data_IF_640207368440
#
_entry.id   IF_640207368440
#
_cell.length_a   1.000
_cell.length_b   1.000
_cell.length_c   1.000
_cell.angle_alpha   90.00
_cell.angle_beta   90.00
_cell.angle_gamma   90.00
#
_symmetry.space_group_name_H-M   'P 1'
#
loop_
_entity.id
_entity.type
_entity.pdbx_description
1 polymer ?
#
# COMPACT_ATOMS: atom_id res chain seq x y z
N UNK A 1 15.94 -6.64 -18.47
CA UNK A 1 15.97 -6.61 -16.85
C UNK A 1 16.53 -5.41 -16.29
N UNK A 2 17.34 -4.11 -16.84
CA UNK A 2 17.80 -3.17 -16.66
C UNK A 2 16.38 -2.06 -16.65
N UNK A 3 15.98 -1.45 -17.69
CA UNK A 3 14.64 -0.78 -17.37
C UNK A 3 13.66 -1.51 -16.16
N UNK A 4 13.14 -2.00 -16.04
CA UNK A 4 12.30 -2.96 -15.10
C UNK A 4 13.32 -2.36 -13.60
N UNK A 5 14.64 -2.43 -12.88
CA UNK A 5 15.14 -2.42 -11.67
C UNK A 5 14.76 -1.00 -11.70
N UNK A 6 15.02 -0.22 -12.61
CA UNK A 6 14.65 1.38 -12.36
C UNK A 6 13.20 1.73 -11.51
N UNK A 7 12.00 0.98 -12.64
CA UNK A 7 10.61 1.05 -11.83
C UNK A 7 10.65 0.50 -10.29
N UNK A 8 11.21 -0.78 -10.28
CA UNK A 8 11.25 -1.18 -8.86
C UNK A 8 11.82 -0.37 -7.82
N UNK A 9 13.41 0.41 -8.23
CA UNK A 9 13.76 0.79 -6.89
C UNK A 9 12.79 2.36 -6.91
N UNK A 10 12.17 2.65 -7.74
CA UNK A 10 11.40 3.68 -7.61
C UNK A 10 10.20 3.53 -6.39
N UNK A 11 9.44 2.14 -6.93
CA UNK A 11 8.62 1.92 -5.92
C UNK A 11 9.14 1.46 -4.85
N UNK A 12 10.67 0.40 -4.41
CA UNK A 12 10.62 -0.03 -3.62
C UNK A 12 11.37 1.17 -2.30
N UNK A 13 11.67 2.49 -3.21
CA UNK A 13 12.39 3.46 -2.13
C UNK A 13 10.91 4.23 -1.75
N UNK A 14 10.04 4.67 -2.04
CA UNK A 14 8.43 4.81 -1.87
C UNK A 14 7.95 4.13 -0.64
N UNK A 15 8.08 2.90 -0.75
CA UNK A 15 7.44 1.80 0.37
C UNK A 15 8.30 1.42 1.61
N UNK A 16 9.71 1.76 0.83
CA UNK A 16 10.68 2.10 2.04
C UNK A 16 9.94 2.96 3.50
N UNK A 17 9.65 4.53 3.18
CA UNK A 17 9.17 5.40 3.80
C UNK A 17 8.10 4.98 4.54
N UNK A 18 7.13 4.31 4.07
CA UNK A 18 6.00 3.51 5.22
C UNK A 18 6.43 2.30 5.97
N UNK A 19 7.33 1.34 5.41
CA UNK A 19 8.09 0.26 6.38
C UNK A 19 8.95 1.05 7.46
N UNK A 20 9.61 2.44 7.34
CA UNK A 20 10.11 2.53 8.53
C UNK A 20 9.17 3.30 10.02
N UNK A 21 7.94 3.76 9.17
CA UNK A 21 7.20 4.47 10.04
C UNK A 21 6.31 2.99 10.77
N UNK A 22 5.88 1.70 9.89
CA UNK A 22 5.30 0.97 10.53
C UNK A 22 6.36 -0.24 11.17
N UNK A 23 7.42 -0.19 10.63
CA UNK A 23 7.90 -1.27 11.43
C UNK A 23 7.78 -0.81 12.87
N UNK A 24 8.92 0.60 13.06
CA UNK A 24 8.78 0.66 14.63
C UNK A 24 7.31 0.89 15.14
N UNK A 25 6.45 0.22 15.05
CA UNK A 25 5.31 0.06 15.60
C UNK A 25 5.12 -1.47 15.96
N UNK A 26 6.02 -2.16 15.74
CA UNK A 26 5.66 -3.80 15.91
C UNK A 26 6.02 -3.59 17.70
N UNK A 27 7.12 -3.63 17.99
CA UNK A 27 7.32 -3.97 19.89
C UNK A 27 5.99 -3.52 20.49
N UNK A 28 5.29 -2.09 19.96
CA UNK A 28 4.22 -1.46 20.49
C UNK A 28 2.97 -2.48 20.58
N UNK A 29 2.79 -3.05 19.59
CA UNK A 29 1.61 -3.72 19.08
C UNK A 29 1.79 -5.24 20.08
N UNK A 30 3.32 -5.99 19.94
CA UNK A 30 3.10 -6.67 20.76
C UNK A 30 2.97 -6.76 22.28
N UNK A 31 3.03 -5.46 22.90
CA UNK A 31 2.33 -4.86 23.98
C UNK A 31 1.05 -4.78 24.05
N UNK A 32 0.34 -4.56 23.04
CA UNK A 32 -1.18 -4.36 23.13
C UNK A 32 -1.65 -5.56 23.03
N UNK A 33 -0.61 -6.44 21.86
CA UNK A 33 -1.65 -8.12 22.38
C UNK A 33 -1.33 -8.85 23.41
N UNK A 34 -0.52 -8.35 24.13
CA UNK A 34 -0.38 -8.90 25.67
C UNK A 34 -1.23 -8.29 26.93
N UNK A 35 -1.74 -7.16 26.56
CA UNK A 35 -2.48 -6.38 27.88
C UNK A 35 -3.60 -5.72 27.55
N UNK A 36 -4.10 -5.62 26.12
CA UNK A 36 -5.15 -5.51 26.07
C UNK A 36 -6.50 -6.08 25.70
N UNK A 37 -7.53 -5.83 25.37
CA UNK A 37 -8.74 -6.54 25.17
C UNK A 37 -9.06 -6.94 23.41
N UNK A 38 -9.76 -7.96 22.94
CA UNK A 38 -9.69 -7.91 21.80
C UNK A 38 -10.61 -6.68 20.56
N UNK A 39 -11.27 -6.13 21.79
CA UNK A 39 -12.08 -4.67 21.25
C UNK A 39 -10.61 -3.52 20.64
N UNK A 40 -9.97 -3.08 21.86
CA UNK A 40 -8.76 -2.21 21.67
C UNK A 40 -7.96 -2.74 20.46
N UNK A 41 -7.58 -3.86 20.56
CA UNK A 41 -6.53 -4.45 19.48
C UNK A 41 -6.83 -4.08 18.44
N UNK A 42 -8.57 -3.94 18.11
CA UNK A 42 -8.99 -4.03 16.56
C UNK A 42 -9.00 -2.73 16.57
N UNK A 43 -9.75 -1.57 17.12
CA UNK A 43 -9.64 -0.29 17.68
C UNK A 43 -7.96 0.42 17.01
N UNK A 44 -6.94 -0.27 17.68
CA UNK A 44 -5.56 -0.13 17.65
C UNK A 44 -5.67 -0.50 15.81
N UNK A 45 -5.83 -1.59 15.66
CA UNK A 45 -5.73 -2.40 13.97
C UNK A 45 -6.10 -1.40 13.18
N UNK A 46 -7.53 -1.05 13.40
CA UNK A 46 -7.81 -0.24 12.14
C UNK A 46 -7.28 1.10 11.96
N UNK A 47 -6.70 1.89 13.39
CA UNK A 47 -6.03 3.01 13.17
C UNK A 47 -5.02 2.85 12.43
N UNK A 48 -4.29 1.65 12.78
CA UNK A 48 -3.05 1.82 11.65
C UNK A 48 -3.56 1.62 10.02
N UNK A 49 -4.33 0.55 10.20
CA UNK A 49 -4.86 0.72 8.62
C UNK A 49 -5.39 2.30 8.03
N UNK A 50 -5.77 2.63 8.68
CA UNK A 50 -6.48 4.19 8.26
C UNK A 50 -5.68 5.06 7.59
N UNK A 51 -4.41 4.99 8.54
CA UNK A 51 -2.73 5.73 8.26
C UNK A 51 -2.61 4.89 7.01
N UNK A 52 -2.32 3.66 6.95
CA UNK A 52 -1.61 2.93 6.13
C UNK A 52 -2.30 3.52 4.88
N UNK A 53 -3.95 3.61 4.48
CA UNK A 53 -4.43 3.75 3.21
C UNK A 53 -4.70 4.93 3.29
N UNK A 54 -3.86 6.03 3.57
CA UNK A 54 -3.35 7.15 3.57
C UNK A 54 -1.84 7.26 2.84
N UNK A 55 -0.93 6.27 3.56
CA UNK A 55 -0.04 6.25 2.78
C UNK A 55 -0.40 5.64 1.73
N UNK A 56 -0.51 4.57 1.61
CA UNK A 56 -0.83 3.67 0.10
C UNK A 56 -1.27 4.04 -1.04
N UNK A 57 -2.80 5.47 -0.83
CA UNK A 57 -3.02 6.00 -1.81
C UNK A 57 -2.10 7.30 -2.53
N UNK A 58 -1.85 7.49 -1.50
CA UNK A 58 -0.35 8.73 -2.24
C UNK A 58 0.62 8.16 -2.82
N UNK A 59 1.14 7.04 -1.77
CA UNK A 59 2.47 6.47 -2.58
C UNK A 59 1.96 6.01 -4.23
N UNK A 60 0.94 5.29 -4.26
CA UNK A 60 0.31 4.82 -5.41
C UNK A 60 -0.12 5.03 -6.52
N UNK A 61 -1.03 6.58 -5.71
CA UNK A 61 -1.11 7.75 -6.90
C UNK A 61 0.11 7.97 -7.51
N UNK A 62 0.60 8.68 -6.61
CA UNK A 62 2.11 9.32 -7.25
C UNK A 62 2.74 8.12 -7.76
N UNK A 63 3.18 7.31 -7.71
CA UNK A 63 3.71 6.14 -8.41
C UNK A 63 2.81 5.74 -10.16
N UNK A 64 1.88 5.53 -9.96
CA UNK A 64 1.11 5.28 -11.17
C UNK A 64 1.12 6.48 -12.13
N UNK A 65 1.16 7.47 -11.46
CA UNK A 65 0.58 8.99 -12.42
C UNK A 65 2.48 9.48 -13.03
N UNK A 66 3.05 9.28 -12.11
CA UNK A 66 4.61 9.93 -12.59
C UNK A 66 5.52 9.09 -12.76
N UNK A 67 5.85 7.84 -12.46
CA UNK A 67 6.49 6.71 -12.91
C UNK A 67 7.89 7.21 -14.06
N UNK A 68 6.31 6.99 -15.27
CA UNK A 68 7.14 7.18 -16.76
C UNK A 68 7.60 9.12 -16.67
N UNK A 69 7.32 9.78 -16.26
CA UNK A 69 7.51 11.21 -16.05
C UNK A 69 8.98 11.21 -15.65
N UNK A 70 8.98 10.57 -14.07
CA UNK A 70 10.38 10.67 -13.66
C UNK A 70 11.50 9.70 -14.63
N UNK A 71 11.33 8.40 -15.11
CA UNK A 71 11.66 7.96 -15.76
C UNK A 71 12.75 8.98 -17.07
N UNK A 72 11.37 9.27 -17.50
CA UNK A 72 11.85 10.18 -18.95
C UNK A 72 12.76 11.28 -18.88
N UNK A 73 12.50 12.49 -17.43
CA UNK A 73 13.66 13.55 -17.17
C UNK A 73 14.33 12.80 -16.69
N UNK A 74 14.79 11.56 -16.18
CA UNK A 74 16.24 10.75 -15.18
C UNK A 74 16.90 10.79 -16.06
N UNK A 75 16.31 9.55 -16.96
CA UNK A 75 17.09 8.52 -17.88
C UNK A 75 16.98 8.87 -19.59
N UNK A 76 15.84 9.13 -20.19
CA UNK A 76 15.70 9.50 -20.98
C UNK A 76 14.15 8.35 -21.34
N UNK A 77 13.47 9.09 -22.60
CA UNK A 77 11.97 8.30 -23.38
C UNK A 77 11.85 7.17 -23.54
N UNK A 78 13.03 6.64 -23.98
CA UNK A 78 13.42 4.93 -24.66
C UNK A 78 13.47 4.14 -22.97
N UNK A 79 14.02 4.86 -21.89
CA UNK A 79 13.90 3.72 -20.76
C UNK A 79 12.37 4.02 -20.18
N UNK A 80 10.83 4.43 -20.95
CA UNK A 80 10.45 4.23 -20.49
C UNK A 80 9.45 3.12 -20.85
N UNK A 81 8.09 2.15 -19.53
CA UNK A 81 7.93 1.13 -19.76
C UNK A 81 6.15 1.77 -20.53
N UNK A 82 5.72 0.07 -21.36
CA UNK A 82 4.34 0.84 -21.61
C UNK A 82 3.60 1.12 -20.29
N UNK A 83 2.36 1.41 -20.67
CA UNK A 83 1.57 1.72 -19.11
C UNK A 83 0.89 0.37 -18.85
N UNK A 84 1.12 -1.17 -19.38
CA UNK A 84 0.58 -1.73 -19.23
C UNK A 84 1.45 -2.40 -17.71
N UNK A 85 3.42 -2.17 -18.08
CA UNK A 85 3.45 -2.46 -17.12
C UNK A 85 3.53 -1.24 -15.93
N UNK A 86 3.64 0.22 -15.80
CA UNK A 86 3.17 0.71 -14.96
C UNK A 86 1.95 0.26 -14.20
N UNK A 87 1.01 0.14 -14.74
CA UNK A 87 0.01 -0.23 -14.10
C UNK A 87 0.29 -1.52 -13.09
N UNK A 88 0.63 -2.48 -14.03
CA UNK A 88 1.26 -3.48 -13.27
C UNK A 88 2.01 -3.61 -11.67
N UNK A 89 2.87 -2.86 -11.67
CA UNK A 89 4.22 -2.22 -10.99
C UNK A 89 2.73 -1.54 -9.61
N UNK A 90 2.47 -1.01 -10.15
CA UNK A 90 0.93 0.03 -9.54
C UNK A 90 0.11 -1.02 -8.35
N UNK A 91 0.15 -1.92 -9.02
CA UNK A 91 -1.13 -2.91 -8.52
C UNK A 91 -0.67 -3.25 -7.54
N UNK A 92 1.01 -3.67 -7.52
CA UNK A 92 1.87 -4.58 -6.79
C UNK A 92 2.13 -3.78 -5.58
N UNK A 93 2.41 -2.67 -6.00
CA UNK A 93 2.99 -1.33 -4.87
C UNK A 93 2.01 -1.42 -4.06
N UNK A 94 0.48 -0.73 -4.30
CA UNK A 94 -0.60 -0.90 -3.56
C UNK A 94 -1.10 -2.00 -2.43
N UNK A 95 -0.92 -3.77 -3.33
CA UNK A 95 -0.87 -4.51 -1.94
C UNK A 95 -0.01 -4.63 -1.32
N UNK A 96 1.37 -4.36 -1.48
CA UNK A 96 2.38 -4.02 -0.78
C UNK A 96 2.24 -3.10 0.43
N UNK A 97 1.56 -1.99 0.10
CA UNK A 97 1.29 -1.23 0.55
C UNK A 97 0.03 -1.54 1.92
N UNK A 98 -1.11 -1.20 1.29
CA UNK A 98 -2.44 -1.54 1.84
C UNK A 98 -2.30 -2.76 3.27
N UNK A 99 -1.59 -3.98 3.14
CA UNK A 99 -1.28 -5.37 3.55
C UNK A 99 -0.02 -5.03 4.98
N UNK A 100 0.39 -3.96 4.96
CA UNK A 100 1.45 -3.69 5.92
C UNK A 100 0.94 -3.99 6.92
N UNK A 101 -0.26 -3.13 8.09
CA UNK A 101 -0.57 -3.46 9.42
C UNK A 101 -0.75 -4.70 9.52
N UNK A 102 -1.47 -5.55 8.72
CA UNK A 102 -1.52 -7.20 8.51
C UNK A 102 -0.68 -7.66 8.61
N UNK A 103 0.61 -7.36 8.41
CA UNK A 103 2.23 -8.37 8.13
C UNK A 103 2.49 -7.68 9.44
N UNK A 104 2.39 -6.66 9.96
CA UNK A 104 2.81 -6.68 11.59
C UNK A 104 2.26 -6.81 12.65
N UNK A 105 1.07 -6.88 12.32
CA UNK A 105 0.30 -7.57 13.48
C UNK A 105 0.88 -9.32 13.39
N UNK A 106 0.49 -9.94 11.92
CA UNK A 106 1.32 -11.49 11.73
C UNK A 106 2.51 -11.83 12.64
N UNK A 107 3.60 -10.60 12.70
CA UNK A 107 4.80 -10.43 13.29
C UNK A 107 4.87 -10.94 14.68
N UNK A 108 4.01 -9.76 15.25
CA UNK A 108 4.06 -9.46 16.54
C UNK A 108 3.43 -9.93 17.56
N UNK A 109 2.68 -10.93 16.37
CA UNK A 109 1.38 -12.16 16.77
C UNK A 109 2.33 -13.51 16.83
N UNK A 110 3.50 -13.68 16.23
CA UNK A 110 4.05 -14.88 16.04
C UNK A 110 3.05 -15.78 14.75
N UNK A 111 2.12 -15.58 14.25
CA UNK A 111 1.13 -16.18 13.18
C UNK A 111 1.65 -16.49 12.14
N UNK A 112 3.05 -16.03 11.93
CA UNK A 112 4.29 -16.46 10.54
C UNK A 112 3.98 -18.16 10.57
N UNK A 113 4.08 -18.89 11.79
CA UNK A 113 4.42 -19.97 11.95
C UNK A 113 3.02 -20.90 11.21
N UNK A 114 1.77 -19.88 11.44
CA UNK A 114 0.36 -20.97 10.81
C UNK A 114 0.26 -20.46 9.66
N UNK A 115 0.82 -19.93 8.87
CA UNK A 115 0.63 -18.54 8.00
C UNK A 115 2.01 -19.24 7.14
N UNK A 116 2.80 -20.11 7.46
CA UNK A 116 4.02 -20.01 6.68
C UNK A 116 4.00 -21.46 4.98
N UNK A 117 2.75 -22.29 5.37
CA UNK A 117 1.88 -22.99 4.22
C UNK A 117 1.42 -22.22 3.34
N UNK A 118 0.56 -21.50 3.76
CA UNK A 118 -0.31 -20.95 2.45
C UNK A 118 0.75 -19.91 1.97
N UNK A 119 2.18 -18.89 2.75
CA UNK A 119 2.95 -18.59 2.19
C UNK A 119 3.60 -19.34 0.89
N UNK A 120 3.72 -20.31 0.76
CA UNK A 120 4.55 -21.71 0.16
C UNK A 120 3.95 -21.72 -1.17
N UNK A 121 2.42 -21.78 -0.81
CA UNK A 121 1.35 -22.07 -1.40
C UNK A 121 1.10 -21.08 -2.53
N UNK A 122 1.31 -19.90 -2.22
CA UNK A 122 1.19 -18.56 -2.78
C UNK A 122 2.83 -18.38 -3.48
N UNK A 123 3.58 -18.71 -2.87
CA UNK A 123 5.39 -18.74 -3.79
C UNK A 123 4.91 -19.84 -5.12
N UNK A 124 4.11 -20.67 -5.48
CA UNK A 124 4.55 -21.56 -5.89
C UNK A 124 3.19 -21.16 -7.04
N UNK A 125 2.33 -20.52 -6.20
CA UNK A 125 1.43 -20.21 -7.28
C UNK A 125 1.97 -19.05 -8.40
N UNK A 126 2.40 -18.31 -7.97
CA UNK A 126 3.26 -17.15 -8.18
C UNK A 126 4.48 -17.42 -9.16
N UNK A 127 4.83 -18.68 -9.08
CA UNK A 127 6.08 -18.71 -10.30
C UNK A 127 5.53 -19.51 -11.25
N UNK A 128 4.64 -20.34 -11.40
CA UNK A 128 3.48 -20.92 -12.28
C UNK A 128 2.71 -19.54 -13.21
N UNK A 129 2.04 -18.88 -12.34
CA UNK A 129 1.33 -17.88 -13.28
C UNK A 129 2.64 -16.32 -13.63
N UNK A 130 3.94 -16.69 -13.06
CA UNK A 130 4.68 -16.18 -13.65
C UNK A 130 5.36 -16.04 -14.94
N UNK A 131 5.10 -17.74 -14.50
CA UNK A 131 5.65 -18.14 -16.37
C UNK A 131 4.56 -18.39 -17.20
N UNK A 132 3.04 -18.41 -16.93
CA UNK A 132 2.05 -18.64 -18.04
C UNK A 132 2.21 -17.30 -18.36
N UNK A 133 1.56 -15.87 -17.44
CA UNK A 133 1.49 -14.92 -17.64
C UNK A 133 2.65 -14.31 -18.48
N UNK A 134 3.72 -14.14 -18.28
CA UNK A 134 5.16 -13.62 -18.66
C UNK A 134 5.40 -13.76 -20.35
N UNK A 135 4.66 -15.07 -20.42
CA UNK A 135 4.79 -15.44 -22.36
C UNK A 135 3.48 -14.85 -22.99
N UNK A 136 2.38 -14.68 -22.42
CA UNK A 136 1.39 -13.48 -22.93
C UNK A 136 1.50 -12.26 -22.78
N UNK A 137 2.22 -11.24 -21.68
CA UNK A 137 2.32 -10.66 -21.28
C UNK A 137 3.57 -9.57 -20.91
N UNK A 138 4.77 -10.24 -21.09
CA UNK A 138 5.85 -10.03 -21.15
C UNK A 138 6.44 -9.77 -19.43
N UNK A 139 6.94 -8.75 -19.50
CA UNK A 139 7.21 -8.10 -18.03
C UNK A 139 6.01 -7.75 -17.22
N UNK A 140 5.18 -7.52 -17.65
CA UNK A 140 3.81 -6.64 -17.18
C UNK A 140 3.17 -8.05 -16.37
N UNK A 141 2.91 -9.28 -17.33
CA UNK A 141 2.44 -10.73 -16.52
C UNK A 141 3.17 -11.30 -15.54
N UNK A 142 4.49 -10.84 -15.53
CA UNK A 142 5.12 -11.39 -14.64
C UNK A 142 5.00 -10.82 -13.06
N UNK A 143 5.03 -9.22 -13.09
CA UNK A 143 4.53 -8.26 -12.26
C UNK A 143 3.27 -8.91 -11.74
N UNK A 144 2.19 -8.80 -12.85
CA UNK A 144 0.78 -8.92 -12.00
C UNK A 144 0.58 -10.40 -11.76
N UNK A 145 1.18 -11.24 -11.76
CA UNK A 145 2.03 -12.60 -11.13
C UNK A 145 1.87 -12.68 -9.47
N UNK A 146 2.39 -11.82 -9.29
CA UNK A 146 2.82 -11.51 -7.38
C UNK A 146 1.44 -10.81 -7.07
N UNK A 147 0.90 -9.70 -7.88
CA UNK A 147 -0.35 -9.67 -7.35
C UNK A 147 -1.53 -11.00 -7.20
N UNK A 148 -1.73 -11.31 -7.67
CA UNK A 148 -2.67 -12.35 -8.28
C UNK A 148 -2.48 -13.77 -7.62
N UNK A 149 -1.50 -14.28 -7.32
CA UNK A 149 -0.66 -15.24 -6.37
C UNK A 149 -0.79 -14.99 -4.82
N UNK A 150 -0.86 -13.83 -4.44
CA UNK A 150 -1.64 -13.21 -3.03
C UNK A 150 -2.87 -13.10 -3.07
N UNK A 151 -3.49 -13.05 -3.89
CA UNK A 151 -5.02 -12.80 -3.95
C UNK A 151 -5.99 -13.60 -3.85
N UNK A 152 -5.01 -14.89 -4.71
CA UNK A 152 -5.55 -16.30 -4.71
C UNK A 152 -4.96 -17.19 -3.65
N UNK A 153 -4.13 -16.43 -2.48
CA UNK A 153 -3.52 -17.11 -1.41
C UNK A 153 -3.96 -16.16 -0.08
N UNK A 154 -2.77 -15.99 0.17
CA UNK A 154 -2.90 -15.41 2.30
C UNK A 154 -3.77 -14.37 2.23
N UNK A 155 -3.85 -13.49 1.36
CA UNK A 155 -4.74 -12.80 1.47
C UNK A 155 -6.12 -12.61 1.76
N UNK A 156 -6.60 -14.14 1.78
CA UNK A 156 -7.92 -14.34 2.42
C UNK A 156 -7.75 -15.29 3.33
N UNK A 157 -6.55 -15.61 3.88
CA UNK A 157 -6.11 -16.83 4.98
C UNK A 157 -6.01 -15.91 6.37
N UNK A 158 -4.55 -14.94 6.01
CA UNK A 158 -4.01 -14.00 6.85
C UNK A 158 -5.07 -13.68 7.80
N UNK A 159 -6.13 -12.28 7.39
CA UNK A 159 -6.85 -11.75 7.94
C UNK A 159 -8.24 -12.48 8.81
N UNK A 160 -8.13 -13.64 8.02
CA UNK A 160 -9.18 -14.65 8.86
C UNK A 160 -8.96 -14.94 10.26
N UNK A 161 -7.53 -15.59 10.13
CA UNK A 161 -6.70 -16.08 11.33
C UNK A 161 -6.60 -15.14 12.24
N UNK A 162 -6.35 -13.46 11.91
CA UNK A 162 -5.83 -12.91 12.81
C UNK A 162 -7.67 -12.31 13.60
N UNK A 163 -8.35 -12.05 12.74
CA UNK A 163 -9.29 -11.59 13.14
C UNK A 163 -9.89 -12.62 13.97
N UNK A 164 -10.29 -13.52 13.57
CA UNK A 164 -10.82 -14.95 14.47
C UNK A 164 -9.80 -15.02 15.66
N UNK A 165 -8.43 -14.98 15.87
CA UNK A 165 -7.83 -15.00 16.95
C UNK A 165 -7.58 -14.57 17.94
N UNK A 166 -7.27 -12.63 17.61
CA UNK A 166 -6.97 -11.72 18.02
C UNK A 166 -7.73 -10.33 18.43
N UNK A 167 -8.66 -10.34 17.56
CA UNK A 167 -10.10 -9.87 17.76
C UNK A 167 -11.22 -9.88 18.42
N UNK A 168 -11.46 -11.42 17.65
CA UNK A 168 -12.97 -11.66 18.07
C UNK A 168 -13.89 -11.09 17.45
N UNK A 169 -13.33 -10.63 15.89
CA UNK A 169 -14.38 -10.19 15.10
C UNK A 169 -14.97 -10.51 13.84
N UNK A 170 -15.74 -10.16 12.82
CA UNK A 170 -15.87 -10.38 11.41
C UNK A 170 -14.42 -10.03 10.70
N UNK A 171 -14.38 -10.35 9.65
CA UNK A 171 -13.34 -9.53 8.42
C UNK A 171 -14.27 -9.21 7.33
N UNK A 172 -15.73 -8.87 7.42
CA UNK A 172 -15.72 -8.42 6.34
C UNK A 172 -15.71 -6.89 6.45
N UNK A 173 -15.94 -6.32 7.37
CA UNK A 173 -15.46 -4.88 7.56
C UNK A 173 -13.77 -4.49 6.99
N UNK A 174 -12.68 -5.62 7.13
CA UNK A 174 -11.63 -5.48 6.35
C UNK A 174 -11.65 -5.34 5.32
N UNK A 175 -12.11 -6.38 4.28
CA UNK A 175 -12.42 -6.15 3.03
C UNK A 175 -13.45 -5.41 2.20
N UNK A 176 -14.45 -4.91 3.26
CA UNK A 176 -14.54 -3.67 2.60
C UNK A 176 -14.03 -2.41 2.45
N UNK A 177 -13.42 -2.01 3.88
CA UNK A 177 -12.41 -1.00 3.66
C UNK A 177 -11.13 -1.34 2.56
N UNK A 178 -10.88 -2.06 2.16
CA UNK A 178 -9.83 -2.46 1.51
C UNK A 178 -10.52 -1.96 -0.30
N UNK A 179 -11.57 -2.40 -0.73
CA UNK A 179 -12.42 -2.29 -1.50
C UNK A 179 -12.66 -0.82 -1.98
N UNK A 180 -13.28 0.06 -0.82
CA UNK A 180 -13.87 0.87 -0.79
C UNK A 180 -11.82 1.94 -0.76
N UNK A 181 -10.97 2.19 -0.55
CA UNK A 181 -9.89 2.27 -0.52
C UNK A 181 -9.17 1.97 -2.64
N UNK A 182 -9.75 0.85 -2.71
CA UNK A 182 -9.48 0.76 -4.30
C UNK A 182 -9.79 1.56 -4.85
N UNK A 183 -11.41 1.74 -4.85
CA UNK A 183 -12.16 2.26 -5.86
C UNK A 183 -11.69 4.08 -5.79
N UNK A 184 -11.16 4.58 -4.24
CA UNK A 184 -11.13 5.94 -4.13
C UNK A 184 -9.99 6.21 -5.11
N UNK A 185 -9.11 5.05 -5.11
CA UNK A 185 -7.45 4.85 -5.33
C UNK A 185 -7.97 5.30 -7.04
N UNK A 186 -8.61 3.87 -7.47
CA UNK A 186 -8.67 3.91 -9.51
C UNK A 186 -9.15 5.58 -9.56
N UNK A 187 -10.12 5.79 -8.60
CA UNK A 187 -10.90 7.28 -9.26
C UNK A 187 -10.05 8.45 -8.68
N UNK A 188 -9.08 8.64 -8.04
CA UNK A 188 -8.33 9.40 -7.83
C UNK A 188 -7.27 9.52 -9.65
N UNK A 189 -6.71 8.31 -9.96
CA UNK A 189 -5.80 7.95 -11.00
C UNK A 189 -6.15 8.42 -11.57
N UNK A 190 -7.95 7.59 -12.45
CA UNK A 190 -8.41 8.03 -13.00
C UNK A 190 -8.93 9.81 -13.48
N UNK A 191 -8.86 10.48 -12.92
CA UNK A 191 -9.51 11.99 -12.51
C UNK A 191 -7.87 13.21 -13.08
N UNK A 192 -7.25 12.40 -12.07
CA UNK A 192 -6.13 13.05 -12.38
C UNK A 192 -5.06 13.05 -13.71
N UNK A 193 -4.90 11.13 -14.30
CA UNK A 193 -4.61 11.17 -15.73
C UNK A 193 -5.35 12.23 -16.59
N UNK A 194 -6.72 12.67 -16.24
CA UNK A 194 -7.30 12.72 -17.37
C UNK A 194 -6.83 14.88 -17.16
N UNK A 195 -6.68 15.28 -16.09
CA UNK A 195 -6.58 16.43 -15.64
C UNK A 195 -5.11 16.82 -16.06
N UNK A 196 -3.92 15.51 -15.99
CA UNK A 196 -2.61 16.12 -16.69
C UNK A 196 -2.57 15.62 -18.01
N UNK A 197 -3.64 14.84 -18.80
CA UNK A 197 -3.41 14.51 -20.20
C UNK A 197 -2.76 15.47 -20.67
N UNK A 198 -2.98 16.82 -20.79
CA UNK A 198 -2.02 17.95 -21.29
C UNK A 198 -0.81 18.26 -20.49
N UNK A 199 -0.30 18.14 -19.94
CA UNK A 199 0.56 18.63 -19.11
C UNK A 199 1.92 17.52 -19.11
N UNK A 200 2.61 18.16 -20.13
CA UNK A 200 3.98 17.49 -21.13
C UNK A 200 5.15 18.21 -19.94
N UNK A 201 5.80 16.81 -19.20
CA UNK A 201 7.01 17.23 -18.60
C UNK A 201 8.39 17.46 -19.47
N UNK A 202 9.21 17.75 -19.98
CA UNK A 202 10.03 18.38 -20.22
C UNK A 202 11.25 18.20 -19.69
N UNK A 203 11.59 18.95 -18.09
CA UNK A 203 12.85 18.97 -17.24
C UNK A 203 12.37 18.85 -15.80
N UNK A 204 13.20 18.58 -15.12
CA UNK A 204 13.28 18.79 -13.85
C UNK A 204 12.49 19.74 -13.19
N UNK A 205 12.42 21.03 -13.42
CA UNK A 205 11.43 21.85 -12.81
C UNK A 205 9.79 21.46 -13.12
N UNK A 206 9.32 21.33 -14.22
CA UNK A 206 8.15 20.63 -14.23
C UNK A 206 7.79 19.24 -13.86
N UNK A 207 8.84 18.48 -13.96
CA UNK A 207 8.64 17.49 -12.90
C UNK A 207 8.46 17.48 -11.81
N UNK A 208 9.25 18.60 -11.02
CA UNK A 208 8.94 18.96 -9.42
C UNK A 208 7.54 19.27 -8.80
N UNK A 209 7.42 20.33 -9.75
CA UNK A 209 6.07 21.10 -9.78
C UNK A 209 4.92 19.95 -9.80
N UNK A 210 4.96 19.06 -10.50
CA UNK A 210 4.02 17.70 -10.99
C UNK A 210 3.70 17.01 -9.73
N UNK A 211 5.07 16.73 -9.03
CA UNK A 211 4.86 16.23 -7.99
C UNK A 211 4.61 16.89 -7.04
N UNK A 212 4.79 17.95 -6.95
CA UNK A 212 4.41 18.69 -5.67
C UNK A 212 2.73 18.97 -5.66
N UNK A 213 2.22 19.09 -6.84
CA UNK A 213 0.75 19.06 -6.98
C UNK A 213 -0.15 18.21 -6.90
N UNK A 214 0.57 16.74 -7.04
CA UNK A 214 -0.13 15.27 -7.18
C UNK A 214 0.10 14.66 -5.62
N UNK A 215 1.33 15.43 -4.71
CA UNK A 215 1.56 15.05 -3.87
C UNK A 215 -0.21 15.80 -2.89
N UNK A 216 -0.03 17.43 -2.97
CA UNK A 216 -1.05 17.92 -2.21
C UNK A 216 -2.56 17.35 -2.85
N UNK A 217 -2.24 16.83 -3.75
CA UNK A 217 -3.89 16.94 -4.09
C UNK A 217 -4.37 15.27 -3.41
N UNK A 218 -3.82 14.18 -3.86
CA UNK A 218 -3.55 12.69 -3.16
C UNK A 218 -3.82 13.42 -1.87
N UNK A 219 -2.77 13.67 -0.73
CA UNK A 219 -2.79 13.81 0.66
C UNK A 219 -4.61 14.50 1.13
N UNK A 220 -4.62 15.86 -0.13
CA UNK A 220 -6.29 16.55 0.53
C UNK A 220 -7.23 15.26 0.28
N UNK A 221 -7.28 14.68 -0.12
CA UNK A 221 -8.24 13.50 -0.68
C UNK A 221 -8.09 12.58 0.22
N UNK A 222 -7.43 11.99 0.18
CA UNK A 222 -7.02 10.98 1.22
C UNK A 222 -7.21 11.08 3.01
N UNK A 223 -6.63 12.19 2.87
CA UNK A 223 -7.21 12.90 4.11
C UNK A 223 -8.25 13.29 4.74
N UNK A 224 -9.46 13.91 3.70
CA UNK A 224 -10.22 14.08 3.69
C UNK A 224 -11.01 12.93 3.86
N UNK A 225 -11.21 11.55 3.00
CA UNK A 225 -11.45 10.44 2.79
C UNK A 225 -11.74 9.89 4.20
N UNK A 226 -10.60 9.82 4.72
CA UNK A 226 -10.42 8.90 6.45
C UNK A 226 -10.24 9.85 7.50
N UNK A 227 -10.32 11.38 7.42
CA UNK A 227 -10.59 12.07 8.51
C UNK A 227 -11.37 11.28 9.29
N UNK A 228 -12.94 11.40 9.32
CA UNK A 228 -14.03 10.95 9.69
C UNK A 228 -14.10 9.55 10.28
N UNK A 229 -12.97 8.43 9.65
CA UNK A 229 -13.25 6.79 10.33
C UNK A 229 -12.60 7.35 11.87
N UNK A 230 -13.30 6.11 12.34
CA UNK A 230 -13.23 5.83 13.77
C UNK A 230 -11.25 5.67 13.77
N UNK A 231 -11.05 4.63 13.22
CA UNK A 231 -9.42 4.69 12.87
C UNK A 231 -8.68 5.81 12.94
N UNK A 232 -8.44 7.10 12.38
CA UNK A 232 -7.98 8.14 12.26
C UNK A 232 -8.30 9.24 13.37
N UNK A 233 -9.51 9.16 14.11
CA UNK A 233 -9.88 9.87 15.21
C UNK A 233 -8.72 9.18 16.63
N UNK A 234 -8.88 7.47 16.40
CA UNK A 234 -8.23 7.33 17.85
C UNK A 234 -6.75 8.14 17.42
N UNK A 235 -6.26 8.23 16.46
CA UNK A 235 -5.08 8.89 16.09
C UNK A 235 -5.06 10.03 16.37
N UNK A 236 -5.51 10.66 16.00
CA UNK A 236 -5.80 11.93 16.01
C UNK A 236 -5.72 12.29 17.91
N UNK A 237 -6.79 11.45 18.07
CA UNK A 237 -6.70 11.87 19.79
C UNK A 237 -5.69 11.40 20.70
N UNK A 238 -4.99 10.62 20.40
CA UNK A 238 -3.58 10.53 20.83
C UNK A 238 -2.62 11.38 20.66
N UNK A 239 -2.55 12.27 19.24
CA UNK A 239 -1.79 13.16 18.96
C UNK A 239 -2.32 14.11 19.75
N UNK A 240 -2.94 14.69 20.08
CA UNK A 240 -4.04 15.53 20.63
C UNK A 240 -3.42 15.39 22.41
N UNK A 241 -3.33 14.26 22.86
CA UNK A 241 -2.85 14.29 24.51
C UNK A 241 -1.53 14.31 24.36
N UNK A 242 -0.52 14.12 23.38
CA UNK A 242 0.98 14.21 23.28
C UNK A 242 1.17 15.65 23.04
N UNK A 243 0.74 16.46 21.95
CA UNK A 243 1.26 17.86 21.63
C UNK A 243 0.37 18.66 23.63
N UNK A 244 -1.15 18.05 23.77
CA UNK A 244 -1.33 18.55 24.99
C UNK A 244 -0.64 18.58 26.25
N UNK A 245 0.09 17.55 26.50
CA UNK A 245 1.12 17.12 27.76
C UNK A 245 2.58 18.23 27.74
N UNK A 246 2.61 18.11 26.50
CA UNK A 246 3.90 19.60 26.19
C UNK A 246 3.92 20.72 26.40
N UNK A 247 2.72 21.33 26.96
CA UNK A 247 2.25 22.70 27.39
C UNK A 247 2.10 23.33 28.54
N UNK A 248 2.58 22.00 29.57
CA UNK A 248 2.37 22.69 31.05
C UNK A 248 4.18 22.16 31.76
#
# INVERSE_FOLDING_TARGET
>A
VGLYSNYLMLSNKLLLIEQIIFSSLVASIGNVIARDSPEKRLQIFQAMQSASFIFCGIITAGFGLLANDVITVWLGKEYTFSMLTVIAVTVNTYFSCALQPLWIYRDATGLYMKTKYMMLAGSIVNIVLSVILGRFMGIAGIIFASAIARLSTYFWYEPKLLFHEYFNSRTTGYYISILKNIGLLACVIAVLSYVFSGWVVTDWMTLILKVVVTAAVCSSIFVLAYCRTEGFQVIMNKVRQICGHTGR
#
